data_IF_246304059695
#
_entry.id   IF_246304059695
#
_cell.length_a   1.000
_cell.length_b   1.000
_cell.length_c   1.000
_cell.angle_alpha   90.00
_cell.angle_beta   90.00
_cell.angle_gamma   90.00
#
_symmetry.space_group_name_H-M   'P 1'
#
loop_
_entity.id
_entity.type
_entity.pdbx_description
1 polymer ?
#
# COMPACT_ATOMS: atom_id res chain seq x y z
N UNK A 1 -28.83 24.30 -8.11
CA UNK A 1 -28.93 22.89 -8.95
C UNK A 1 -29.47 22.22 -7.88
N UNK A 2 -30.98 21.85 -8.40
CA UNK A 2 -31.78 21.26 -7.49
C UNK A 2 -31.19 19.71 -7.28
N UNK A 3 -30.96 18.96 -5.74
CA UNK A 3 -30.78 17.57 -5.67
C UNK A 3 -31.89 16.69 -5.95
N UNK A 4 -31.60 15.72 -7.09
CA UNK A 4 -33.11 14.88 -7.44
C UNK A 4 -33.28 14.07 -6.49
N UNK A 5 -32.68 13.97 -4.99
CA UNK A 5 -32.81 13.07 -4.04
C UNK A 5 -33.86 13.52 -2.91
N UNK A 6 -34.17 14.36 -3.04
CA UNK A 6 -35.26 15.45 -2.30
C UNK A 6 -37.22 14.88 -2.84
N UNK A 7 -37.04 14.42 -4.38
CA UNK A 7 -38.00 13.88 -5.02
C UNK A 7 -38.57 12.45 -4.48
N UNK A 8 -37.84 11.92 -4.12
CA UNK A 8 -38.46 10.09 -3.75
C UNK A 8 -38.15 9.74 -2.05
N UNK A 9 -38.40 10.50 -1.41
CA UNK A 9 -38.50 10.29 -0.02
C UNK A 9 -37.18 9.30 0.29
N UNK A 10 -36.48 9.16 -0.17
CA UNK A 10 -34.93 8.37 0.54
C UNK A 10 -34.22 8.69 1.43
N UNK A 11 -34.33 8.16 2.34
CA UNK A 11 -33.44 8.81 3.80
C UNK A 11 -32.34 8.84 3.40
N UNK A 12 -31.05 9.81 3.79
CA UNK A 12 -29.81 10.06 3.31
C UNK A 12 -29.46 8.69 3.96
N UNK A 13 -28.47 8.60 3.81
CA UNK A 13 -27.45 7.40 4.18
C UNK A 13 -26.91 8.39 5.35
N UNK A 14 -26.63 7.64 6.83
CA UNK A 14 -26.02 8.50 7.47
C UNK A 14 -24.59 9.02 7.47
N UNK A 15 -24.34 10.39 7.52
CA UNK A 15 -22.81 10.96 6.87
C UNK A 15 -21.92 9.90 8.38
N UNK A 16 -21.18 9.52 7.98
CA UNK A 16 -20.50 8.67 9.15
C UNK A 16 -19.10 10.09 9.62
N UNK A 17 -19.20 10.73 10.43
CA UNK A 17 -18.71 11.35 10.97
C UNK A 17 -17.57 10.58 11.17
N UNK A 18 -16.34 10.98 11.09
CA UNK A 18 -15.06 10.24 11.58
C UNK A 18 -14.65 11.27 12.66
N UNK A 19 -15.36 11.13 13.52
CA UNK A 19 -14.35 11.31 15.05
C UNK A 19 -12.78 10.98 14.93
N UNK A 20 -12.14 12.12 14.79
CA UNK A 20 -10.57 11.95 14.96
C UNK A 20 -9.95 11.95 16.38
N UNK A 21 -10.27 10.54 16.89
CA UNK A 21 -9.25 10.69 18.38
C UNK A 21 -8.37 10.77 18.42
N UNK A 22 -8.09 11.60 19.32
CA UNK A 22 -6.41 12.19 19.12
C UNK A 22 -5.40 10.81 19.75
N UNK A 23 -4.93 10.37 19.04
CA UNK A 23 -4.25 8.84 19.59
C UNK A 23 -2.40 9.45 20.30
N UNK A 24 -2.57 8.89 21.44
CA UNK A 24 -1.49 9.12 22.40
C UNK A 24 -0.09 8.98 21.31
N UNK A 25 0.55 9.54 21.22
CA UNK A 25 2.33 9.67 20.34
C UNK A 25 3.27 8.24 20.56
N UNK A 26 2.65 7.88 22.38
CA UNK A 26 3.83 6.46 22.18
C UNK A 26 3.12 5.71 21.85
N UNK A 27 1.55 5.28 21.39
CA UNK A 27 1.07 4.54 20.67
C UNK A 27 1.39 4.74 18.87
N UNK A 28 1.60 5.31 18.51
CA UNK A 28 2.37 5.66 17.09
C UNK A 28 3.85 5.57 16.86
N UNK A 29 4.17 6.04 18.25
CA UNK A 29 5.99 5.63 18.20
C UNK A 29 6.18 3.77 18.26
N UNK A 30 4.99 3.23 19.01
CA UNK A 30 5.14 2.19 19.04
C UNK A 30 4.67 1.25 18.03
N UNK A 31 3.81 1.69 16.92
CA UNK A 31 3.57 1.05 16.25
C UNK A 31 4.41 1.31 14.99
N UNK A 32 4.73 2.44 14.80
CA UNK A 32 5.96 2.65 13.97
C UNK A 32 7.34 1.78 13.86
N UNK A 33 7.58 1.76 15.03
CA UNK A 33 9.17 0.74 15.84
C UNK A 33 8.91 -0.84 15.41
N UNK A 34 7.48 -1.34 15.77
CA UNK A 34 6.96 -2.51 15.48
C UNK A 34 7.39 -2.43 13.51
N UNK A 35 6.75 -1.61 13.13
CA UNK A 35 6.45 -1.67 11.62
C UNK A 35 8.37 -1.63 10.52
N UNK A 36 9.28 -0.86 11.46
CA UNK A 36 10.50 -0.88 11.45
C UNK A 36 11.29 -1.78 11.45
N UNK A 37 10.88 -2.87 12.57
CA UNK A 37 11.79 -4.43 12.58
C UNK A 37 11.82 -5.29 11.96
N UNK A 38 13.04 -5.55 11.41
CA UNK A 38 13.87 -6.61 10.40
C UNK A 38 13.02 -7.81 10.22
N UNK A 39 12.41 -8.09 11.39
CA UNK A 39 11.48 -9.48 11.38
C UNK A 39 10.19 -9.07 10.86
N UNK A 40 9.56 -8.05 11.05
CA UNK A 40 8.01 -7.71 10.80
C UNK A 40 8.12 -6.81 9.00
N UNK A 41 9.23 -6.38 8.80
CA UNK A 41 9.38 -5.76 7.82
C UNK A 41 11.12 -5.79 6.60
N UNK A 42 11.26 -6.23 5.73
CA UNK A 42 12.70 -5.96 5.09
C UNK A 42 12.80 -5.09 3.79
N UNK A 43 13.99 -3.96 4.47
CA UNK A 43 14.41 -3.27 3.39
C UNK A 43 14.63 -3.91 2.06
N UNK A 44 14.14 -3.04 0.75
CA UNK A 44 14.26 -3.42 -0.43
C UNK A 44 16.06 -2.83 -0.53
N UNK A 45 16.97 -3.45 -1.45
CA UNK A 45 18.04 -3.06 -1.46
C UNK A 45 18.39 -2.36 -3.28
N UNK A 46 17.13 -2.32 -3.76
CA UNK A 46 17.34 -1.52 -5.18
C UNK A 46 16.89 0.08 -5.13
N UNK A 47 18.24 0.76 -6.04
CA UNK A 47 17.81 2.09 -5.96
C UNK A 47 16.47 2.96 -6.23
N UNK A 48 15.91 2.33 -7.32
CA UNK A 48 14.53 2.21 -7.83
C UNK A 48 13.60 2.24 -6.43
N UNK A 49 14.15 1.34 -5.61
CA UNK A 49 12.54 1.20 -4.53
C UNK A 49 12.86 1.94 -3.60
N UNK A 50 12.89 3.66 -4.00
CA UNK A 50 12.32 4.77 -2.97
C UNK A 50 11.40 5.40 -3.06
N UNK A 51 10.85 6.00 -2.03
CA UNK A 51 9.68 6.58 -1.85
C UNK A 51 9.86 7.70 -0.99
N UNK A 52 9.24 9.09 -2.02
CA UNK A 52 9.53 10.35 -1.31
C UNK A 52 8.23 10.75 -0.27
N UNK A 53 8.19 10.89 0.73
CA UNK A 53 7.14 11.00 1.92
C UNK A 53 7.32 12.39 2.39
N UNK A 54 6.33 13.32 2.39
CA UNK A 54 6.55 14.79 2.89
C UNK A 54 6.11 14.91 4.44
N UNK A 55 6.78 15.02 5.22
CA UNK A 55 6.53 15.34 6.37
C UNK A 55 6.29 16.42 7.21
N UNK A 56 6.02 16.83 8.04
CA UNK A 56 4.76 17.74 8.42
C UNK A 56 5.13 18.94 8.60
N UNK A 57 6.36 19.52 8.36
CA UNK A 57 7.16 20.48 8.10
C UNK A 57 7.22 20.88 6.81
N UNK A 58 6.84 20.16 5.97
CA UNK A 58 6.86 20.51 3.84
C UNK A 58 7.89 19.77 3.77
N UNK A 59 8.83 19.15 3.90
CA UNK A 59 10.12 19.00 3.54
C UNK A 59 10.01 17.43 2.82
N UNK A 60 10.28 17.15 2.08
CA UNK A 60 10.62 16.07 1.48
C UNK A 60 11.53 15.11 1.21
N UNK A 61 11.63 14.29 2.00
CA UNK A 61 12.40 12.92 2.52
C UNK A 61 12.51 11.92 2.21
N UNK A 62 13.40 11.05 1.72
CA UNK A 62 13.67 9.84 0.79
C UNK A 62 13.89 8.88 1.21
N UNK A 63 12.97 7.77 1.64
CA UNK A 63 13.13 6.46 1.90
C UNK A 63 13.37 5.59 1.76
N UNK A 64 13.97 4.41 1.93
CA UNK A 64 13.79 3.28 1.06
C UNK A 64 12.89 2.56 1.60
N UNK A 65 12.15 1.91 0.57
CA UNK A 65 11.15 1.01 0.71
C UNK A 65 11.38 -0.13 1.51
N UNK A 66 10.53 -0.11 2.51
CA UNK A 66 10.36 -1.81 3.09
C UNK A 66 9.05 -2.62 2.27
N UNK A 67 9.17 -4.06 2.90
CA UNK A 67 8.35 -4.67 2.09
C UNK A 67 8.06 -5.53 3.75
N UNK A 68 6.66 -5.64 3.77
CA UNK A 68 5.93 -6.76 5.19
C UNK A 68 6.17 -8.22 4.70
N UNK A 69 6.79 -8.74 5.35
CA UNK A 69 6.87 -10.03 5.59
C UNK A 69 5.44 -11.24 5.45
N UNK A 70 4.97 -10.52 6.37
CA UNK A 70 3.37 -11.04 7.16
C UNK A 70 2.55 -10.06 6.42
N UNK A 71 0.93 -10.87 6.55
CA UNK A 71 0.23 -9.90 5.97
C UNK A 71 -0.35 -9.13 7.25
N UNK A 72 -0.96 -8.00 6.92
CA UNK A 72 -1.31 -6.60 7.95
C UNK A 72 -2.18 -7.20 9.03
N UNK A 73 -3.01 -8.52 8.97
CA UNK A 73 -3.91 -8.89 9.96
C UNK A 73 -2.80 -10.26 10.72
N UNK A 74 -1.85 -10.74 10.49
CA UNK A 74 -1.13 -11.42 11.34
C UNK A 74 0.03 -10.38 12.00
N UNK A 75 0.25 -9.36 11.07
CA UNK A 75 0.71 -8.24 12.22
C UNK A 75 -0.02 -7.67 13.02
N UNK A 76 -0.75 -7.30 13.28
CA UNK A 76 -1.70 -6.96 13.92
C UNK A 76 -2.25 -7.81 15.04
N UNK A 77 -2.20 -8.95 15.06
CA UNK A 77 -2.91 -10.21 16.04
C UNK A 77 -0.95 -10.25 16.82
N UNK A 78 0.27 -10.49 16.13
CA UNK A 78 1.54 -10.12 17.01
C UNK A 78 1.58 -8.94 17.30
N UNK A 79 0.94 -7.89 17.11
CA UNK A 79 1.69 -6.66 17.92
C UNK A 79 0.95 -6.32 18.97
N UNK A 80 -0.29 -6.83 19.20
CA UNK A 80 -1.09 -6.95 20.47
C UNK A 80 -0.90 -8.25 21.28
N UNK A 81 -0.34 -9.07 20.60
CA UNK A 81 0.44 -10.21 21.44
C UNK A 81 1.50 -9.80 22.08
N UNK A 82 2.46 -8.79 21.74
CA UNK A 82 3.55 -8.08 22.38
C UNK A 82 3.21 -6.90 23.21
N UNK A 83 2.22 -6.52 22.65
CA UNK A 83 1.85 -5.47 23.19
C UNK A 83 0.94 -5.22 24.40
N UNK A 84 0.44 -6.12 25.11
CA UNK A 84 -0.27 -6.65 25.89
C UNK A 84 -0.65 -5.15 27.29
N UNK A 85 -2.00 -4.68 26.90
CA UNK A 85 -2.15 -3.70 27.17
C UNK A 85 -2.11 -2.56 26.89
N UNK A 86 -2.13 -2.18 24.91
CA UNK A 86 -2.32 -1.01 24.27
C UNK A 86 -3.45 -1.76 23.11
N UNK A 87 -4.81 -1.03 23.88
CA UNK A 87 -6.14 -0.99 22.94
C UNK A 87 -5.94 -0.03 21.49
N UNK A 88 -5.50 -0.90 20.81
CA UNK A 88 -5.98 -0.25 19.11
C UNK A 88 -6.79 -1.52 18.19
N UNK A 89 -7.24 0.01 17.61
CA UNK A 89 -8.48 -1.10 16.28
C UNK A 89 -7.54 -1.53 15.01
N UNK A 90 -7.77 -2.32 14.46
CA UNK A 90 -6.87 -2.88 12.84
C UNK A 90 -6.95 -2.01 11.58
N UNK A 91 -8.21 -1.23 11.50
CA UNK A 91 -7.70 0.00 10.92
C UNK A 91 -7.16 0.81 11.38
N UNK A 92 -7.41 1.35 12.01
CA UNK A 92 -6.21 2.57 12.68
C UNK A 92 -4.82 2.09 12.99
N UNK A 93 -4.33 0.80 13.28
CA UNK A 93 -3.30 0.22 12.95
C UNK A 93 -2.66 0.07 11.51
N UNK A 94 -3.57 -0.10 10.79
CA UNK A 94 -3.11 0.04 9.39
C UNK A 94 -2.98 1.82 8.66
N UNK A 95 -3.71 2.22 9.25
CA UNK A 95 -3.78 3.88 9.02
C UNK A 95 -2.47 4.64 9.75
N UNK A 96 -2.01 3.99 11.07
CA UNK A 96 -0.50 4.29 11.33
C UNK A 96 0.20 3.65 10.87
N UNK A 97 0.54 2.80 9.67
CA UNK A 97 1.51 2.12 8.57
C UNK A 97 2.48 3.37 8.11
N UNK A 98 3.79 3.90 8.36
CA UNK A 98 4.75 4.68 7.62
C UNK A 98 4.21 4.59 6.17
N UNK A 99 4.41 5.62 5.65
CA UNK A 99 4.09 5.22 3.58
C UNK A 99 5.00 4.48 2.86
N UNK A 100 6.31 4.70 3.40
CA UNK A 100 7.71 3.47 2.76
C UNK A 100 7.31 2.31 3.12
N UNK A 101 6.42 1.49 4.45
CA UNK A 101 6.06 0.50 4.02
C UNK A 101 5.25 -0.44 3.77
N UNK A 102 5.46 -1.08 2.75
CA UNK A 102 4.38 -1.63 1.80
C UNK A 102 4.12 -2.99 1.92
N UNK A 103 2.54 -3.67 1.92
CA UNK A 103 2.56 -5.18 1.80
C UNK A 103 3.41 -5.47 0.68
N UNK A 104 3.38 -6.52 0.67
CA UNK A 104 4.04 -8.07 -0.06
C UNK A 104 3.32 -7.71 -1.28
N UNK A 105 1.47 -7.69 -1.11
CA UNK A 105 0.80 -7.71 -2.36
C UNK A 105 1.36 -6.65 -3.58
N UNK A 106 1.44 -5.29 -2.91
CA UNK A 106 1.83 -4.29 -3.91
C UNK A 106 3.25 -4.82 -4.92
N UNK A 107 3.99 -5.65 -4.61
CA UNK A 107 5.14 -6.39 -5.35
C UNK A 107 4.28 -7.46 -6.32
N UNK A 108 3.42 -7.94 -6.12
CA UNK A 108 2.90 -9.49 -6.48
C UNK A 108 2.56 -8.98 -8.31
N UNK A 109 2.52 -8.02 -9.04
CA UNK A 109 2.62 -7.50 -10.23
C UNK A 109 3.88 -7.58 -10.94
N UNK A 110 4.64 -7.51 -9.84
CA UNK A 110 5.90 -7.82 -10.69
C UNK A 110 6.72 -9.10 -10.66
N UNK A 111 6.08 -10.03 -10.38
CA UNK A 111 6.75 -11.74 -9.83
C UNK A 111 6.01 -12.36 -10.47
N UNK A 112 5.77 -12.75 -11.98
CA UNK A 112 5.13 -13.88 -12.15
C UNK A 112 6.47 -14.86 -12.70
N UNK A 113 7.13 -16.16 -12.14
CA UNK A 113 8.01 -16.74 -12.26
C UNK A 113 7.79 -18.11 -13.02
N UNK A 114 6.86 -17.98 -13.28
CA UNK A 114 5.96 -19.17 -14.27
C UNK A 114 6.41 -19.48 -15.57
N UNK A 115 7.79 -19.96 -15.98
CA UNK A 115 8.07 -20.26 -17.46
C UNK A 115 7.56 -19.69 -18.51
N UNK A 116 5.81 -20.49 -18.78
CA UNK A 116 4.97 -20.12 -19.80
C UNK A 116 4.77 -18.70 -19.81
N UNK A 117 4.30 -18.11 -18.68
CA UNK A 117 3.84 -17.02 -18.72
C UNK A 117 4.87 -15.97 -18.58
N UNK A 118 5.86 -15.89 -18.51
CA UNK A 118 7.39 -14.83 -18.37
C UNK A 118 7.62 -15.49 -19.86
N UNK A 119 7.96 -16.49 -20.72
CA UNK A 119 8.25 -17.10 -21.94
C UNK A 119 6.88 -15.96 -22.79
N UNK A 120 5.93 -16.15 -22.99
CA UNK A 120 4.85 -15.51 -23.56
C UNK A 120 5.25 -13.81 -23.55
N UNK A 121 5.31 -13.22 -22.03
CA UNK A 121 5.71 -12.03 -21.81
C UNK A 121 6.78 -11.45 -22.74
N UNK A 122 7.94 -12.22 -22.84
CA UNK A 122 9.13 -12.42 -23.20
C UNK A 122 9.08 -11.99 -24.61
N UNK A 123 8.32 -12.86 -25.59
CA UNK A 123 8.38 -13.16 -27.06
C UNK A 123 7.07 -11.72 -27.42
N UNK A 124 5.74 -11.44 -26.97
CA UNK A 124 5.42 -10.30 -26.69
C UNK A 124 5.75 -9.11 -27.03
N UNK A 125 6.86 -8.91 -25.73
CA UNK A 125 7.76 -8.03 -25.33
C UNK A 125 9.07 -7.72 -26.66
N UNK A 126 9.55 -8.96 -27.17
CA UNK A 126 10.55 -8.59 -28.48
C UNK A 126 9.82 -8.36 -29.46
N UNK A 127 8.54 -8.60 -30.41
CA UNK A 127 7.64 -8.09 -31.36
C UNK A 127 7.06 -6.84 -31.45
N UNK A 128 6.46 -6.19 -29.94
CA UNK A 128 6.39 -4.70 -29.89
C UNK A 128 7.12 -3.92 -30.60
N UNK A 129 8.41 -4.07 -30.54
CA UNK A 129 9.84 -3.34 -30.96
C UNK A 129 10.57 -3.32 -32.49
N UNK A 130 9.15 -4.26 -33.05
CA UNK A 130 9.34 -4.21 -34.60
C UNK A 130 7.82 -4.29 -35.28
N UNK A 131 6.44 -3.99 -34.20
CA UNK A 131 5.54 -3.29 -34.49
C UNK A 131 5.36 -2.15 -34.31
N UNK A 132 5.78 -1.13 -35.50
CA UNK A 132 5.44 0.49 -35.74
C UNK A 132 4.09 1.01 -35.63
N UNK A 133 3.28 0.39 -34.86
CA UNK A 133 1.99 1.19 -34.47
C UNK A 133 1.33 1.21 -33.36
N UNK A 134 0.54 2.24 -32.78
CA UNK A 134 0.23 2.59 -31.69
C UNK A 134 -0.25 1.14 -31.07
N UNK A 135 0.36 0.62 -30.12
CA UNK A 135 -0.59 -0.55 -29.01
C UNK A 135 -1.56 -0.41 -28.22
N UNK A 136 -2.73 -0.95 -28.16
CA UNK A 136 -3.91 -0.40 -27.96
C UNK A 136 -3.59 -0.92 -26.27
N UNK A 137 -4.06 0.34 -25.46
CA UNK A 137 -4.02 0.28 -23.96
C UNK A 137 -4.26 -0.29 -23.17
N UNK A 138 -4.96 -1.55 -23.60
CA UNK A 138 -5.09 -2.76 -22.34
C UNK A 138 -3.29 -3.55 -22.48
N UNK A 139 -2.80 -3.08 -23.40
CA UNK A 139 -1.58 -3.88 -23.65
C UNK A 139 -0.40 -3.23 -22.52
N UNK A 140 -0.39 -2.26 -22.63
CA UNK A 140 0.19 -1.49 -21.30
C UNK A 140 0.34 -2.01 -20.43
N UNK A 141 -0.90 -2.47 -19.50
CA UNK A 141 -0.97 -3.06 -18.38
C UNK A 141 0.06 -4.22 -17.96
N UNK A 142 0.11 -4.87 -19.12
CA UNK A 142 0.90 -6.03 -18.47
C UNK A 142 2.68 -5.54 -18.82
N UNK A 143 2.86 -4.72 -19.84
CA UNK A 143 3.95 -4.42 -20.32
C UNK A 143 4.85 -3.17 -19.67
N UNK A 144 4.13 -2.95 -18.39
CA UNK A 144 4.24 -1.88 -17.53
C UNK A 144 5.38 -0.61 -17.65
N UNK A 145 5.37 -0.39 -18.46
CA UNK A 145 6.06 1.21 -19.24
C UNK A 145 4.96 2.22 -18.66
#
# INVERSE_FOLDING_TARGET
MYDSSQKYNLVPKPVRQRTCANISDQIKNAVHKFYLRDDVSYQLPGKRDTVVVKNDDNIKITYQKRILLNNLRENFELFIEENKGIIISRSLFSDLRPPFVVPKAALAHRICVWIYHENANLILKAIDKFVKGNVCSSLQQFTGT
#
